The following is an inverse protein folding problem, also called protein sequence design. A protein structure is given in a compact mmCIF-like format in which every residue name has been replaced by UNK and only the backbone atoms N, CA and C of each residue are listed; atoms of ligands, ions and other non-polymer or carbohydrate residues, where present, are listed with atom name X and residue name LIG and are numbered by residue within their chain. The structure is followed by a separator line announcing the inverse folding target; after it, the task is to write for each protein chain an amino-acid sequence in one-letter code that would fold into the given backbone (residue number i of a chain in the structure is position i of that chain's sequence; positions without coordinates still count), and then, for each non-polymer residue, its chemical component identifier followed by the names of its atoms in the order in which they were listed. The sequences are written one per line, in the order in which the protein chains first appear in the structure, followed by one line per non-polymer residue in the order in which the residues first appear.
data_IF_706023364249
#
_entry.id   IF_706023364249
#
_cell.length_a   1.000
_cell.length_b   1.000
_cell.length_c   1.000
_cell.angle_alpha   90.00
_cell.angle_beta   90.00
_cell.angle_gamma   90.00
#
_symmetry.space_group_name_H-M   'P 1'
#
loop_
_entity.id
_entity.type
_entity.pdbx_description
1 polymer ?
#
# COMPACT_ATOMS: atom_id res chain seq x y z
N UNK A 1 6.89 20.38 24.46
CA UNK A 1 6.57 20.38 23.69
C UNK A 1 6.05 18.84 23.60
N UNK A 2 5.17 18.45 22.62
CA UNK A 2 4.17 17.57 22.98
C UNK A 2 5.04 16.07 21.87
N UNK A 3 4.92 15.32 22.92
CA UNK A 3 5.83 14.06 22.24
C UNK A 3 4.75 13.39 21.86
N UNK A 4 5.22 13.07 20.50
CA UNK A 4 4.34 11.81 19.26
C UNK A 4 3.10 12.27 18.45
N UNK A 5 2.75 13.06 17.55
CA UNK A 5 2.12 12.95 16.65
C UNK A 5 2.75 12.91 15.28
N UNK A 6 3.83 12.15 14.64
CA UNK A 6 4.14 12.44 13.80
C UNK A 6 3.00 12.08 12.39
N UNK A 7 3.23 13.09 11.84
CA UNK A 7 2.28 12.84 10.41
C UNK A 7 2.57 11.95 10.05
N UNK A 8 1.64 10.75 9.57
CA UNK A 8 2.03 9.65 8.72
C UNK A 8 2.99 9.84 7.58
N UNK A 9 2.99 10.87 6.54
CA UNK A 9 3.83 11.61 6.16
C UNK A 9 5.39 11.14 6.44
N UNK A 10 5.67 12.11 7.81
CA UNK A 10 6.82 12.44 8.67
C UNK A 10 6.92 10.80 8.73
N UNK A 11 6.46 9.28 9.20
CA UNK A 11 6.85 7.95 9.45
C UNK A 11 6.92 7.89 8.46
N UNK A 12 6.61 8.21 7.22
CA UNK A 12 6.92 7.21 5.79
C UNK A 12 8.32 8.02 5.49
N UNK A 13 8.76 9.23 5.39
CA UNK A 13 9.78 10.09 5.37
C UNK A 13 10.81 9.21 6.16
N UNK A 14 10.70 8.90 7.79
CA UNK A 14 11.78 8.56 8.52
C UNK A 14 11.81 7.04 8.31
N UNK A 15 11.25 6.24 7.89
CA UNK A 15 11.10 4.81 7.04
C UNK A 15 12.13 4.81 6.19
N UNK A 16 12.24 3.14 6.01
CA UNK A 16 13.63 3.06 5.15
C UNK A 16 12.89 3.02 3.93
N UNK A 17 14.42 3.19 2.85
CA UNK A 17 13.63 3.07 1.62
C UNK A 17 13.10 2.18 0.44
N UNK A 18 13.70 0.85 1.14
CA UNK A 18 12.17 -0.51 1.47
C UNK A 18 10.79 -0.13 1.74
N UNK A 19 11.07 0.24 3.04
CA UNK A 19 9.64 0.46 3.59
C UNK A 19 8.77 1.45 2.71
N UNK A 20 9.42 2.62 2.67
CA UNK A 20 9.00 3.74 1.31
C UNK A 20 8.67 2.97 0.20
N UNK A 21 8.87 2.32 -0.45
CA UNK A 21 9.01 1.58 -1.96
C UNK A 21 7.93 0.90 -1.83
N UNK A 22 7.90 0.38 -0.55
CA UNK A 22 6.69 -0.99 -0.03
C UNK A 22 5.24 0.09 -0.25
N UNK A 23 5.47 0.72 0.50
CA UNK A 23 4.18 1.86 1.11
C UNK A 23 3.65 2.83 -0.90
N UNK A 24 4.88 2.96 -1.27
CA UNK A 24 3.89 3.54 -2.64
C UNK A 24 3.70 2.45 -3.24
N UNK A 25 4.23 1.29 -3.51
CA UNK A 25 3.31 0.40 -4.66
C UNK A 25 1.77 -0.13 -4.16
N UNK A 26 1.79 -0.32 -2.79
CA UNK A 26 0.37 -0.36 -2.68
C UNK A 26 -0.19 0.33 -2.65
N UNK A 27 -0.14 2.04 -2.39
CA UNK A 27 -1.06 3.24 -3.07
C UNK A 27 -1.06 3.03 -4.28
N UNK A 28 0.15 2.85 -5.06
CA UNK A 28 -0.54 2.42 -6.79
C UNK A 28 -1.48 1.52 -6.93
N UNK A 29 -1.44 0.59 -6.35
CA UNK A 29 -2.70 -0.67 -6.35
C UNK A 29 -3.53 -0.26 -6.30
N UNK A 30 -3.85 0.37 -5.12
CA UNK A 30 -5.28 0.86 -4.23
C UNK A 30 -5.89 2.08 -5.70
N UNK A 31 -4.47 2.62 -6.01
CA UNK A 31 -5.63 4.22 -7.08
C UNK A 31 -5.75 3.28 -8.26
N UNK A 32 -5.08 2.22 -8.61
CA UNK A 32 -5.58 1.20 -10.00
C UNK A 32 -6.92 0.54 -9.41
N UNK A 33 -7.50 0.27 -7.84
CA UNK A 33 -8.61 0.07 -7.65
C UNK A 33 -9.10 0.34 -8.15
N UNK A 34 -9.12 1.81 -7.70
CA UNK A 34 -10.20 3.16 -7.44
C UNK A 34 -10.69 3.49 -8.68
N UNK A 35 -10.32 3.21 -10.07
CA UNK A 35 -10.20 3.62 -10.86
C UNK A 35 -11.79 2.17 -12.13
N UNK A 36 -10.96 1.11 -11.28
CA UNK A 36 -11.87 -0.39 -11.76
C UNK A 36 -13.29 -0.24 -11.00
N UNK A 37 -13.73 0.42 -9.31
CA UNK A 37 -14.58 0.32 -8.79
C UNK A 37 -15.92 0.94 -9.56
N UNK A 38 -15.39 1.97 -10.13
CA UNK A 38 -16.38 3.01 -11.00
C UNK A 38 -16.85 1.94 -12.23
N UNK A 39 -15.90 0.95 -12.19
CA UNK A 39 -16.82 0.22 -13.60
C UNK A 39 -17.20 -0.91 -13.50
N UNK A 40 -17.82 -1.24 -12.01
CA UNK A 40 -18.97 -2.37 -11.37
C UNK A 40 -18.59 -4.00 -11.51
N UNK A 41 -17.39 -3.78 -11.78
CA UNK A 41 -16.61 -5.06 -11.76
C UNK A 41 -15.61 -5.87 -10.33
N UNK A 42 -16.39 -4.92 -9.30
CA UNK A 42 -15.71 -4.88 -7.71
C UNK A 42 -15.32 -6.36 -7.30
N UNK A 43 -16.00 -7.35 -7.63
CA UNK A 43 -16.00 -8.82 -6.75
C UNK A 43 -14.87 -9.68 -7.31
N UNK A 44 -14.51 -9.76 -8.17
CA UNK A 44 -13.43 -10.14 -8.80
C UNK A 44 -11.88 -9.71 -9.05
N UNK A 45 -12.18 -8.03 -9.10
CA UNK A 45 -10.85 -7.02 -9.14
C UNK A 45 -10.49 -6.89 -7.25
N UNK A 46 -11.21 -7.26 -6.33
CA UNK A 46 -10.85 -6.87 -5.15
C UNK A 46 -10.09 -8.15 -4.86
N UNK A 47 -10.38 -9.78 -4.96
CA UNK A 47 -9.38 -10.55 -4.93
C UNK A 47 -8.38 -10.11 -5.68
N UNK A 48 -8.03 -10.08 -6.75
CA UNK A 48 -6.98 -9.89 -7.22
C UNK A 48 -6.06 -8.85 -6.47
N UNK A 49 -6.37 -7.94 -6.35
CA UNK A 49 -6.13 -6.85 -5.66
C UNK A 49 -5.10 -7.17 -4.01
N UNK A 50 -6.44 -7.66 -3.53
CA UNK A 50 -5.65 -8.61 -2.48
C UNK A 50 -4.23 -9.17 -2.59
N UNK A 51 -4.57 -10.13 -3.38
CA UNK A 51 -3.13 -11.11 -3.36
C UNK A 51 -2.46 -10.58 -4.14
N UNK A 52 -2.35 -9.42 -4.88
CA UNK A 52 -1.31 -8.61 -5.30
C UNK A 52 -0.71 -7.73 -3.84
N UNK A 53 -1.26 -7.22 -3.49
CA UNK A 53 -0.65 -6.67 -2.06
C UNK A 53 -0.32 -7.70 -1.17
N UNK A 54 -0.93 -8.57 -1.22
CA UNK A 54 0.06 -9.96 0.43
C UNK A 54 1.57 -9.89 -0.45
N UNK A 55 1.38 -10.85 -1.86
CA UNK A 55 2.29 -10.84 -2.64
C UNK A 55 3.43 -10.05 -2.22
N UNK A 56 3.54 -9.16 -2.19
CA UNK A 56 4.22 -7.92 -2.52
C UNK A 56 4.77 -7.47 -0.92
N UNK A 57 4.25 -7.60 0.11
CA UNK A 57 3.95 -7.53 1.81
C UNK A 57 4.93 -9.38 1.75
N UNK A 58 5.08 -10.30 1.38
CA UNK A 58 5.51 -11.53 1.46
C UNK A 58 6.86 -11.57 0.96
N UNK A 59 7.10 -11.04 -0.17
CA UNK A 59 8.07 -10.53 -0.96
C UNK A 59 9.25 -10.29 0.35
N UNK A 60 9.25 -8.88 0.15
CA UNK A 60 9.41 -8.07 1.39
C UNK A 60 9.87 -8.56 2.67
N UNK A 61 9.23 -8.97 3.10
CA UNK A 61 9.21 -9.30 4.55
C UNK A 61 10.31 -10.85 5.05
N UNK A 62 9.66 -12.30 3.90
CA UNK A 62 10.92 -13.42 3.70
C UNK A 62 12.12 -13.07 3.33
N UNK A 63 12.66 -11.74 3.28
CA UNK A 63 14.52 -11.28 2.63
C UNK A 63 14.80 -10.94 3.92
#
# INVERSE_FOLDING_TARGET
MSERTKSPKQILEAASPKARKVVNEILSIEHEYQSYRNIGAAGSVEKEIAARIKQLIEREVKR
#
